data_IF_505973209492
#
_entry.id   IF_505973209492
#
_cell.length_a   1.000
_cell.length_b   1.000
_cell.length_c   1.000
_cell.angle_alpha   90.00
_cell.angle_beta   90.00
_cell.angle_gamma   90.00
#
_symmetry.space_group_name_H-M   'P 1'
#
loop_
_entity.id
_entity.type
_entity.pdbx_description
1 polymer ?
#
# COMPACT_ATOMS: atom_id res chain seq x y z
N UNK A 1 -5.40 -15.97 -28.63
CA UNK A 1 -5.19 -14.36 -28.36
C UNK A 1 -6.76 -13.75 -28.90
N UNK A 2 -6.41 -12.54 -28.75
CA UNK A 2 -7.93 -11.50 -28.82
C UNK A 2 -7.55 -11.07 -29.90
N UNK A 3 -8.68 -10.87 -30.85
CA UNK A 3 -9.17 -10.46 -32.17
C UNK A 3 -8.63 -8.82 -32.28
N UNK A 4 -7.68 -8.98 -33.48
CA UNK A 4 -6.56 -8.13 -33.43
C UNK A 4 -7.65 -6.46 -34.17
N UNK A 5 -7.19 -5.76 -33.32
CA UNK A 5 -7.76 -4.16 -33.74
C UNK A 5 -6.78 -3.43 -33.83
N UNK A 6 -6.79 -2.98 -35.31
CA UNK A 6 -5.49 -2.08 -35.63
C UNK A 6 -6.03 -0.66 -35.59
N UNK A 7 -7.34 -0.50 -35.99
CA UNK A 7 -7.98 0.59 -35.60
C UNK A 7 -7.48 1.58 -34.58
N UNK A 8 -7.76 0.47 -33.29
CA UNK A 8 -7.44 1.53 -31.98
C UNK A 8 -5.85 1.82 -31.88
N UNK A 9 -5.30 1.10 -32.38
CA UNK A 9 -3.64 1.41 -32.33
C UNK A 9 -3.06 2.43 -33.22
N UNK A 10 -3.67 2.36 -34.15
CA UNK A 10 -3.26 3.31 -35.66
C UNK A 10 -2.76 4.83 -35.61
N UNK A 11 -3.25 5.55 -34.22
CA UNK A 11 -2.47 6.62 -33.96
C UNK A 11 -1.55 6.48 -33.34
N UNK A 12 -1.18 5.23 -32.69
CA UNK A 12 0.26 5.07 -32.18
C UNK A 12 1.68 4.54 -33.21
N UNK A 13 0.79 3.85 -34.04
CA UNK A 13 1.80 3.45 -35.31
C UNK A 13 2.20 4.98 -36.16
N UNK A 14 1.36 5.89 -36.17
CA UNK A 14 1.79 6.87 -36.82
C UNK A 14 2.83 7.53 -36.33
N UNK A 15 2.73 7.60 -35.06
CA UNK A 15 3.87 8.06 -34.25
C UNK A 15 5.06 6.87 -34.64
N UNK A 16 4.92 5.79 -34.16
CA UNK A 16 6.03 4.96 -34.78
C UNK A 16 6.95 5.67 -35.97
N UNK A 17 5.68 5.43 -37.09
CA UNK A 17 5.87 5.52 -38.53
C UNK A 17 6.95 7.13 -38.75
N UNK A 18 6.49 7.78 -38.27
CA UNK A 18 7.35 9.69 -38.23
C UNK A 18 8.82 9.33 -37.62
N UNK A 19 8.85 8.64 -36.08
CA UNK A 19 10.00 7.84 -35.57
C UNK A 19 11.18 7.52 -36.54
N UNK A 20 10.15 6.60 -37.12
CA UNK A 20 11.11 5.34 -37.92
C UNK A 20 10.97 5.22 -39.40
N UNK A 21 11.37 6.15 -40.43
CA UNK A 21 10.53 6.38 -41.81
C UNK A 21 10.49 4.91 -42.74
N UNK A 22 11.52 4.17 -42.03
CA UNK A 22 11.71 3.02 -43.20
C UNK A 22 10.37 1.41 -42.66
N UNK A 23 9.62 2.22 -41.51
CA UNK A 23 8.54 1.09 -41.46
C UNK A 23 7.03 1.51 -42.04
N UNK A 24 7.44 3.13 -42.89
CA UNK A 24 6.30 3.46 -43.61
C UNK A 24 6.07 2.87 -45.08
N UNK A 25 6.93 2.10 -45.40
CA UNK A 25 7.25 0.71 -46.47
C UNK A 25 7.42 -0.66 -46.36
N UNK A 26 7.61 -1.04 -44.79
CA UNK A 26 7.96 -2.31 -44.80
C UNK A 26 6.07 -3.31 -44.82
N UNK A 27 5.58 -3.02 -44.37
CA UNK A 27 4.05 -3.82 -44.18
C UNK A 27 3.85 -4.06 -42.63
N UNK A 28 2.66 -4.68 -42.29
CA UNK A 28 2.42 -5.52 -41.13
C UNK A 28 2.28 -6.88 -41.48
N UNK A 29 3.73 -7.87 -41.27
CA UNK A 29 3.25 -9.44 -41.13
C UNK A 29 2.05 -10.05 -40.36
N UNK A 30 1.92 -9.65 -39.15
CA UNK A 30 1.44 -10.03 -38.11
C UNK A 30 1.16 -9.11 -36.92
N UNK A 31 -0.02 -9.16 -36.18
CA UNK A 31 -0.85 -8.41 -35.15
C UNK A 31 -0.82 -9.39 -33.85
N UNK A 32 -0.47 -9.33 -32.86
CA UNK A 32 -0.59 -10.38 -31.74
C UNK A 32 -1.40 -9.27 -30.75
N UNK A 33 -2.74 -9.70 -30.50
CA UNK A 33 -3.70 -9.20 -29.54
C UNK A 33 -3.70 -10.01 -28.35
N UNK A 34 -2.49 -9.90 -27.43
CA UNK A 34 -2.09 -10.96 -25.79
C UNK A 34 -3.15 -10.37 -25.09
N UNK A 35 -3.74 -11.10 -23.69
CA UNK A 35 -4.21 -10.68 -22.82
C UNK A 35 -3.06 -10.48 -22.12
N UNK A 36 -2.94 -9.38 -20.55
CA UNK A 36 -1.62 -9.64 -19.99
C UNK A 36 -2.36 -9.09 -18.61
N UNK A 37 -1.75 -9.42 -17.26
CA UNK A 37 -2.04 -9.48 -15.93
C UNK A 37 -1.55 -8.08 -15.31
N UNK A 38 -2.24 -7.40 -14.93
CA UNK A 38 -2.07 -6.32 -13.80
C UNK A 38 -2.83 -6.38 -12.50
N UNK A 39 -1.76 -6.10 -11.48
CA UNK A 39 -2.31 -5.75 -10.14
C UNK A 39 -3.00 -4.11 -10.43
N UNK A 40 -3.70 -3.79 -9.75
CA UNK A 40 -4.08 -2.28 -9.31
C UNK A 40 -3.31 -1.09 -9.39
N UNK A 41 -1.74 -1.55 -8.45
CA UNK A 41 -0.51 -0.50 -9.07
C UNK A 41 0.13 -0.88 -9.76
N UNK A 42 0.40 -2.03 -10.54
CA UNK A 42 0.81 -2.36 -12.09
C UNK A 42 2.23 -3.64 -11.36
N UNK A 43 2.09 -3.54 -10.53
CA UNK A 43 3.07 -4.00 -9.53
C UNK A 43 2.84 -5.85 -9.69
N UNK A 44 3.78 -6.27 -9.14
CA UNK A 44 3.68 -7.98 -9.17
C UNK A 44 2.56 -8.11 -7.71
N UNK A 45 1.82 -9.58 -7.45
CA UNK A 45 1.16 -10.31 -6.46
C UNK A 45 2.25 -11.35 -6.07
N UNK A 46 2.96 -11.11 -5.09
CA UNK A 46 3.97 -12.16 -4.58
C UNK A 46 3.94 -12.37 -2.68
N UNK A 47 3.79 -13.38 -2.77
CA UNK A 47 4.04 -14.37 -1.15
C UNK A 47 3.07 -14.62 -0.37
N UNK A 48 2.76 -14.89 0.66
CA UNK A 48 2.16 -16.06 1.24
C UNK A 48 0.15 -15.42 1.59
N UNK A 49 -0.83 -15.90 1.22
CA UNK A 49 -1.74 -15.53 1.41
C UNK A 49 -2.37 -15.89 3.40
N UNK A 50 -2.95 -14.82 3.95
CA UNK A 50 -3.26 -14.78 5.12
C UNK A 50 -4.57 -16.12 5.23
N UNK A 51 -4.39 -16.62 5.88
CA UNK A 51 -5.38 -17.23 6.50
C UNK A 51 -5.68 -18.54 5.80
N UNK A 52 -5.00 -19.05 4.65
CA UNK A 52 -4.43 -19.88 3.76
C UNK A 52 -2.88 -20.34 4.21
N UNK A 53 -3.06 -21.31 5.03
CA UNK A 53 -1.36 -21.88 5.10
C UNK A 53 -1.08 -22.77 4.11
N UNK A 54 0.23 -22.37 3.72
CA UNK A 54 0.78 -23.29 2.53
C UNK A 54 0.56 -22.67 0.90
N UNK A 55 -0.31 -21.66 1.26
CA UNK A 55 -0.77 -21.12 -0.13
C UNK A 55 0.06 -19.81 -0.53
N UNK A 56 0.26 -20.03 -1.57
CA UNK A 56 1.36 -18.88 -2.14
C UNK A 56 0.68 -18.08 -3.38
N UNK A 57 1.36 -16.98 -3.52
CA UNK A 57 1.07 -16.59 -5.29
C UNK A 57 2.47 -15.86 -5.71
N UNK A 58 2.17 -16.26 -7.24
CA UNK A 58 3.31 -14.91 -7.60
C UNK A 58 2.56 -14.31 -9.37
N UNK A 59 1.58 -13.50 -8.87
CA UNK A 59 0.75 -13.38 -9.92
C UNK A 59 0.66 -11.89 -10.24
N UNK A 60 0.07 -11.19 -11.55
CA UNK A 60 0.60 -9.95 -12.22
C UNK A 60 1.32 -9.21 -11.97
N UNK A 61 2.66 -10.28 -12.45
CA UNK A 61 3.93 -10.06 -13.02
C UNK A 61 3.97 -9.71 -14.85
N UNK A 62 3.83 -8.20 -14.98
CA UNK A 62 3.81 -7.44 -15.83
C UNK A 62 4.69 -7.85 -16.79
N UNK A 63 6.26 -7.70 -16.11
CA UNK A 63 7.42 -8.06 -17.15
C UNK A 63 7.97 -9.65 -16.89
N UNK A 64 6.95 -10.26 -17.25
CA UNK A 64 7.27 -11.71 -16.46
C UNK A 64 8.82 -12.42 -17.06
N UNK A 65 9.02 -12.12 -17.99
CA UNK A 65 10.26 -12.51 -18.68
C UNK A 65 11.51 -11.65 -18.31
N UNK A 66 11.39 -10.40 -17.95
CA UNK A 66 12.16 -9.42 -17.21
C UNK A 66 12.41 -9.84 -15.28
N UNK A 67 11.31 -10.06 -15.15
CA UNK A 67 11.48 -10.31 -13.56
C UNK A 67 11.20 -11.59 -13.07
N UNK A 68 10.73 -12.30 -13.89
CA UNK A 68 10.17 -13.62 -13.48
C UNK A 68 11.53 -14.58 -13.00
N UNK A 69 12.64 -14.58 -12.90
CA UNK A 69 14.06 -14.76 -12.11
C UNK A 69 14.11 -14.09 -11.03
N UNK A 70 13.60 -12.84 -10.86
CA UNK A 70 13.92 -12.28 -9.55
C UNK A 70 12.66 -13.01 -8.33
N UNK A 71 11.74 -12.68 -8.97
CA UNK A 71 10.46 -13.04 -8.18
C UNK A 71 10.65 -14.29 -7.83
N UNK A 72 10.92 -15.31 -8.77
CA UNK A 72 11.09 -16.61 -8.32
C UNK A 72 12.13 -16.86 -7.34
N UNK A 73 12.93 -16.16 -7.27
CA UNK A 73 14.37 -16.12 -6.35
C UNK A 73 13.83 -15.84 -5.14
N UNK A 74 13.32 -14.18 -4.64
CA UNK A 74 12.16 -13.97 -3.73
C UNK A 74 11.03 -15.07 -2.75
N UNK A 75 10.86 -15.59 -3.72
CA UNK A 75 9.57 -16.86 -3.50
C UNK A 75 10.34 -17.60 -2.76
N UNK A 76 10.83 -18.66 -3.28
CA UNK A 76 11.94 -20.08 -2.91
C UNK A 76 12.78 -19.78 -1.78
N UNK A 77 13.56 -18.22 -1.73
CA UNK A 77 13.78 -18.15 -0.63
C UNK A 77 12.75 -18.07 0.76
N UNK A 78 11.74 -17.34 0.75
CA UNK A 78 10.54 -17.12 1.64
C UNK A 78 10.16 -18.53 2.50
N UNK A 79 9.99 -18.96 0.72
CA UNK A 79 9.45 -20.94 1.93
C UNK A 79 10.54 -21.20 2.34
N UNK A 80 11.67 -20.85 1.99
CA UNK A 80 12.96 -22.01 2.71
C UNK A 80 12.95 -21.42 4.25
N UNK A 81 13.54 -20.23 4.28
CA UNK A 81 14.39 -19.37 4.87
C UNK A 81 12.98 -18.51 5.80
N UNK A 82 11.84 -18.42 5.59
CA UNK A 82 10.33 -17.45 6.24
C UNK A 82 11.03 -16.13 6.27
N UNK A 83 11.78 -15.46 5.09
CA UNK A 83 11.87 -14.24 5.02
C UNK A 83 12.34 -14.59 2.51
N UNK A 84 11.74 -13.42 1.80
CA UNK A 84 12.64 -12.77 0.96
C UNK A 84 13.84 -12.46 0.51
N UNK A 85 14.59 -12.45 1.55
CA UNK A 85 16.21 -11.76 1.47
C UNK A 85 16.37 -10.72 0.97
N UNK A 86 15.33 -10.01 0.54
CA UNK A 86 15.18 -8.54 0.58
C UNK A 86 13.98 -7.53 0.50
N UNK A 87 13.84 -6.85 0.66
CA UNK A 87 12.66 -5.77 1.16
C UNK A 87 11.41 -5.49 -0.41
N UNK A 88 10.62 -6.87 -0.42
CA UNK A 88 9.70 -6.65 -1.25
C UNK A 88 8.35 -6.41 -0.88
N UNK A 89 8.22 -4.84 -0.46
CA UNK A 89 6.83 -4.56 -0.07
C UNK A 89 5.91 -4.16 -1.08
N UNK A 90 6.39 -3.48 -2.13
CA UNK A 90 5.98 -3.12 -3.56
C UNK A 90 5.24 -4.29 -4.01
N UNK A 91 5.62 -5.72 -3.86
CA UNK A 91 5.01 -6.77 -4.45
C UNK A 91 4.46 -7.83 -3.70
N UNK A 92 4.65 -7.92 -2.50
CA UNK A 92 3.75 -8.31 -1.15
C UNK A 92 2.56 -8.39 -1.51
N UNK A 93 1.57 -9.84 -2.08
CA UNK A 93 0.02 -9.36 -1.41
C UNK A 93 -0.34 -8.97 -0.40
N UNK A 94 0.11 -9.15 0.24
CA UNK A 94 -0.46 -8.27 2.24
C UNK A 94 -0.70 -6.61 2.04
N UNK A 95 -0.24 -6.13 0.33
CA UNK A 95 -0.56 -4.52 0.44
C UNK A 95 -1.72 -3.96 0.24
N UNK A 96 -2.34 -5.32 0.06
CA UNK A 96 -4.03 -5.12 -0.21
C UNK A 96 -4.73 -5.91 0.45
N UNK A 97 -5.86 -5.67 0.92
CA UNK A 97 -6.98 -6.38 1.59
C UNK A 97 -8.34 -6.26 1.19
N UNK A 98 -9.87 -6.90 1.59
CA UNK A 98 -10.70 -6.93 1.21
C UNK A 98 -11.67 -5.43 0.29
N UNK A 99 -10.74 -4.43 0.61
CA UNK A 99 -10.92 -3.65 -0.17
C UNK A 99 -10.66 -3.50 -1.75
N UNK A 100 -9.55 -3.66 -1.72
CA UNK A 100 -9.51 -3.89 -3.12
C UNK A 100 -10.66 -4.63 -4.27
N UNK A 101 -11.23 -4.70 -4.03
CA UNK A 101 -12.59 -5.06 -5.18
C UNK A 101 -12.29 -5.33 -6.44
N UNK A 102 -13.02 -6.26 -7.15
CA UNK A 102 -13.33 -6.18 -8.95
C UNK A 102 -12.84 -4.56 -9.22
N UNK A 103 -14.04 -4.09 -9.00
CA UNK A 103 -14.29 -2.87 -9.85
C UNK A 103 -13.05 -1.90 -9.31
N UNK A 104 -12.48 -2.02 -8.30
CA UNK A 104 -11.54 -0.65 -7.74
C UNK A 104 -10.31 -1.17 -8.66
N UNK A 105 -10.56 -2.92 -8.81
CA UNK A 105 -9.14 -3.31 -9.47
C UNK A 105 -8.85 -3.05 -10.91
N UNK A 106 -10.63 -3.22 -11.71
CA UNK A 106 -10.43 -2.80 -13.24
C UNK A 106 -10.12 -1.47 -13.31
N UNK A 107 -10.63 -0.61 -12.50
CA UNK A 107 -10.26 0.70 -13.05
C UNK A 107 -9.26 1.69 -12.65
N UNK A 108 -8.54 0.90 -11.00
CA UNK A 108 -7.27 1.46 -11.46
C UNK A 108 -6.28 0.33 -12.46
N UNK A 109 -6.43 -0.73 -12.75
CA UNK A 109 -5.63 -1.13 -14.08
C UNK A 109 -5.82 -0.81 -15.34
N UNK A 110 -6.97 -0.02 -15.28
CA UNK A 110 -7.39 0.55 -17.12
C UNK A 110 -6.67 2.29 -16.95
N UNK A 111 -6.53 2.57 -15.69
CA UNK A 111 -5.56 4.05 -15.39
C UNK A 111 -3.96 4.07 -15.54
N UNK A 112 -3.56 2.95 -15.17
CA UNK A 112 -2.30 2.60 -14.58
C UNK A 112 -1.51 1.84 -15.97
N UNK A 113 -2.14 1.16 -17.04
CA UNK A 113 -1.91 0.88 -18.25
C UNK A 113 -2.17 1.96 -19.40
N UNK A 114 -2.72 2.77 -18.94
CA UNK A 114 -2.87 4.02 -20.10
C UNK A 114 -2.27 5.25 -20.07
N UNK A 115 -1.33 5.05 -18.65
CA UNK A 115 -0.08 5.98 -17.92
C UNK A 115 0.86 5.08 -18.20
N UNK A 116 1.07 4.13 -18.92
CA UNK A 116 2.47 3.28 -18.28
C UNK A 116 3.84 3.79 -18.54
N UNK A 117 3.88 4.05 -19.59
CA UNK A 117 4.96 5.53 -20.35
C UNK A 117 5.03 6.71 -19.89
N UNK A 118 3.85 7.32 -19.40
CA UNK A 118 3.77 8.75 -19.12
C UNK A 118 4.81 8.86 -17.71
N UNK A 119 4.93 10.44 -17.72
CA UNK A 119 5.94 10.85 -16.79
C UNK A 119 5.15 10.84 -15.97
N UNK A 120 5.47 10.27 -14.26
CA UNK A 120 4.88 10.15 -13.07
C UNK A 120 5.56 11.01 -12.60
N UNK A 121 4.69 12.41 -11.68
CA UNK A 121 6.03 12.86 -10.72
C UNK A 121 5.58 12.81 -9.42
N UNK A 122 6.49 13.06 -8.19
CA UNK A 122 6.38 12.75 -6.54
C UNK A 122 5.07 13.63 -6.25
N UNK A 123 4.76 12.46 -5.27
CA UNK A 123 3.32 13.04 -4.51
C UNK A 123 2.07 13.10 -5.58
N UNK A 124 1.95 12.61 -6.75
CA UNK A 124 0.99 12.77 -8.03
C UNK A 124 0.22 11.44 -7.78
N UNK A 125 -1.24 12.15 -6.94
CA UNK A 125 -2.42 10.81 -6.50
C UNK A 125 -3.13 10.56 -8.24
N UNK A 126 -3.65 9.47 -7.97
CA UNK A 126 -4.40 8.91 -9.53
C UNK A 126 -5.76 8.95 -8.72
N UNK A 127 -6.90 9.76 -9.39
CA UNK A 127 -8.58 9.79 -9.29
C UNK A 127 -9.01 8.58 -9.82
N UNK A 128 -8.83 7.31 -10.21
CA UNK A 128 -9.83 6.28 -10.96
C UNK A 128 -9.78 5.40 -9.45
N UNK A 129 -10.73 5.41 -9.43
CA UNK A 129 -11.47 4.53 -8.58
C UNK A 129 -11.79 4.73 -7.20
N UNK A 130 -11.54 6.46 -6.60
CA UNK A 130 -12.15 7.53 -6.03
C UNK A 130 -13.44 8.22 -5.87
N UNK A 131 -13.82 8.76 -4.95
CA UNK A 131 -13.28 8.08 -2.97
C UNK A 131 -13.62 6.69 -3.16
N UNK A 132 -12.76 5.80 -2.25
CA UNK A 132 -13.56 4.43 -2.19
C UNK A 132 -14.12 4.29 -0.67
N UNK A 133 -12.83 4.29 0.23
CA UNK A 133 -13.36 4.47 2.08
C UNK A 133 -13.29 5.90 2.38
N UNK A 134 -13.93 6.25 3.56
CA UNK A 134 -14.04 7.57 3.58
C UNK A 134 -14.33 7.26 5.16
N UNK A 135 -13.95 8.24 6.28
CA UNK A 135 -14.13 9.07 7.42
C UNK A 135 -15.32 9.43 7.38
N UNK A 136 -16.20 9.83 8.47
CA UNK A 136 -17.24 10.53 8.90
C UNK A 136 -16.71 11.82 8.73
N UNK A 137 -15.53 12.37 8.57
CA UNK A 137 -14.87 13.67 8.79
C UNK A 137 -14.63 14.37 7.25
N UNK A 138 -14.49 13.60 6.25
CA UNK A 138 -14.28 13.56 4.85
C UNK A 138 -15.53 14.76 4.22
N UNK A 139 -16.57 15.12 4.19
CA UNK A 139 -17.10 16.40 3.66
C UNK A 139 -16.71 17.19 4.97
N UNK A 140 -16.46 17.25 5.91
CA UNK A 140 -16.47 18.83 6.53
C UNK A 140 -14.70 18.87 6.21
N UNK A 141 -13.45 17.78 6.39
CA UNK A 141 -12.42 18.09 5.95
C UNK A 141 -12.40 18.84 3.74
N UNK A 142 -13.22 18.31 3.26
CA UNK A 142 -13.14 18.31 2.05
C UNK A 142 -13.66 19.95 1.88
N UNK A 143 -14.84 20.37 2.36
CA UNK A 143 -15.16 21.49 2.50
C UNK A 143 -14.23 22.85 3.12
N UNK A 144 -12.80 22.16 3.68
CA UNK A 144 -11.73 23.06 4.38
C UNK A 144 -10.78 23.12 3.55
N UNK A 145 -10.95 22.58 1.78
CA UNK A 145 -9.93 22.31 1.17
C UNK A 145 -8.78 21.45 0.62
N UNK A 146 -9.46 20.06 1.99
CA UNK A 146 -8.23 19.00 1.60
C UNK A 146 -8.23 18.03 0.51
N UNK A 147 -6.71 18.47 0.35
CA UNK A 147 -6.56 17.83 -1.19
C UNK A 147 -5.80 16.06 -0.63
N UNK A 148 -6.46 15.17 -1.16
CA UNK A 148 -6.65 13.83 -0.57
C UNK A 148 -5.58 12.71 -1.45
N UNK A 149 -5.26 12.39 -1.01
CA UNK A 149 -4.16 10.72 -0.89
C UNK A 149 -4.93 9.68 -0.44
N UNK A 150 -4.44 8.43 -0.95
CA UNK A 150 -5.33 7.07 -0.79
C UNK A 150 -3.78 6.54 0.26
N UNK A 151 -4.28 6.08 1.70
CA UNK A 151 -3.82 5.14 2.47
C UNK A 151 -4.62 3.70 2.63
N UNK A 152 -4.37 2.55 2.01
CA UNK A 152 -4.87 1.23 2.65
C UNK A 152 -6.23 1.26 1.59
N UNK A 153 -6.77 2.16 0.81
CA UNK A 153 -8.19 2.53 0.15
C UNK A 153 -8.72 3.44 0.75
N UNK A 154 -8.11 4.15 1.79
CA UNK A 154 -9.06 5.05 2.74
C UNK A 154 -8.79 6.27 2.11
N UNK A 155 -9.53 7.35 1.97
CA UNK A 155 -9.04 8.65 1.89
C UNK A 155 -8.17 9.74 2.84
N UNK A 156 -7.03 10.20 2.51
CA UNK A 156 -6.40 10.89 4.09
C UNK A 156 -5.98 12.16 3.58
N UNK A 157 -6.64 13.59 3.96
CA UNK A 157 -6.30 14.59 3.74
C UNK A 157 -4.47 14.77 3.49
N UNK A 158 -3.43 15.12 2.63
CA UNK A 158 -2.40 15.68 2.69
C UNK A 158 -1.84 17.11 3.37
N UNK A 159 -2.82 18.01 2.31
CA UNK A 159 -3.02 19.46 2.96
C UNK A 159 -4.27 20.27 2.55
N UNK A 160 -3.89 21.14 3.19
CA UNK A 160 -5.55 22.57 3.01
C UNK A 160 -4.85 23.28 2.04
N UNK A 161 -6.05 23.22 0.46
CA UNK A 161 -6.00 24.19 -0.46
C UNK A 161 -6.55 25.20 -0.44
N UNK A 162 -6.61 26.44 -0.44
CA UNK A 162 -7.64 27.43 -0.38
C UNK A 162 -8.37 27.68 -1.29
N UNK A 163 -9.53 28.66 -1.60
CA UNK A 163 -9.89 28.49 -2.61
C UNK A 163 -9.20 28.98 -3.98
N UNK A 164 -9.49 28.20 -5.05
CA UNK A 164 -9.26 28.29 -6.05
C UNK A 164 -7.73 28.00 -6.58
N UNK A 165 -6.97 27.39 -5.48
CA UNK A 165 -5.72 26.85 -5.43
C UNK A 165 -5.93 24.92 -5.75
N UNK A 166 -4.96 24.80 -6.51
CA UNK A 166 -4.95 23.23 -7.18
C UNK A 166 -3.88 22.68 -6.93
N UNK A 167 -3.60 21.30 -7.20
CA UNK A 167 -2.29 20.66 -7.15
C UNK A 167 -1.44 20.76 -8.29
N UNK A 168 -0.16 21.57 -8.56
CA UNK A 168 0.50 21.76 -9.71
C UNK A 168 1.78 20.54 -9.39
N UNK A 169 2.20 19.10 -9.54
CA UNK A 169 3.13 19.03 -9.55
C UNK A 169 4.14 19.29 -10.09
N UNK A 170 5.74 18.52 -9.59
CA UNK A 170 6.73 19.22 -9.79
C UNK A 170 7.82 18.06 -9.24
N UNK A 171 9.07 17.77 -10.01
CA UNK A 171 10.38 17.67 -9.10
C UNK A 171 11.03 17.92 -8.25
N UNK A 172 10.35 19.62 -8.11
CA UNK A 172 10.70 19.99 -6.99
C UNK A 172 9.50 21.23 -6.22
N UNK A 173 10.11 21.48 -5.48
CA UNK A 173 8.72 22.45 -4.30
C UNK A 173 7.49 22.29 -5.70
N UNK A 174 6.17 22.25 -4.85
CA UNK A 174 5.29 22.34 -5.79
C UNK A 174 4.37 23.46 -4.77
N UNK A 175 2.93 23.77 -5.54
CA UNK A 175 2.13 24.41 -5.28
C UNK A 175 1.77 24.16 -3.65
N UNK A 176 1.64 22.94 -3.23
CA UNK A 176 1.30 22.67 -1.68
C UNK A 176 2.82 23.00 -0.76
N UNK A 177 3.84 23.46 -0.86
CA UNK A 177 5.05 23.96 -0.23
C UNK A 177 4.74 25.01 0.52
N UNK A 178 4.01 25.97 0.61
CA UNK A 178 4.18 27.51 1.26
C UNK A 178 2.33 27.47 2.16
N UNK A 179 1.95 26.19 1.70
CA UNK A 179 0.36 25.85 2.30
C UNK A 179 1.00 24.71 3.30
N UNK A 180 1.53 24.15 3.25
CA UNK A 180 2.63 22.75 4.38
C UNK A 180 3.10 23.91 5.25
N UNK A 181 4.36 24.96 4.98
CA UNK A 181 4.66 25.81 5.89
C UNK A 181 3.88 26.08 6.67
N UNK A 182 2.72 27.04 6.50
CA UNK A 182 1.93 27.26 7.74
C UNK A 182 1.06 26.43 8.31
N UNK A 183 0.51 24.92 7.69
CA UNK A 183 -0.24 23.98 8.81
C UNK A 183 1.12 23.88 9.81
N UNK A 184 2.16 23.71 9.74
CA UNK A 184 3.78 23.81 10.16
C UNK A 184 3.85 24.82 11.20
N UNK A 185 3.67 25.77 10.62
CA UNK A 185 3.90 27.24 11.62
C UNK A 185 2.37 27.30 12.72
N UNK A 186 1.25 26.77 12.14
CA UNK A 186 -0.05 26.97 13.07
C UNK A 186 0.02 25.61 14.03
N UNK A 187 0.44 24.46 13.52
CA UNK A 187 0.84 23.54 14.83
C UNK A 187 2.16 24.00 16.19
N UNK A 188 3.04 24.62 15.25
CA UNK A 188 4.30 24.64 16.29
C UNK A 188 3.98 26.12 17.06
N UNK A 189 3.03 26.87 16.59
CA UNK A 189 2.43 28.16 17.53
C UNK A 189 0.78 28.21 18.00
N UNK A 190 0.66 27.00 18.53
CA UNK A 190 -0.80 27.41 18.10
C UNK A 190 -1.10 26.05 18.47
N UNK A 191 -2.58 25.07 17.69
CA UNK A 191 -3.03 23.95 17.84
C UNK A 191 -3.27 23.61 16.65
N UNK A 192 -2.84 22.23 16.31
CA UNK A 192 -3.35 21.57 15.27
C UNK A 192 -4.47 20.08 15.09
N UNK A 193 -5.31 19.97 14.59
CA UNK A 193 -6.27 18.57 14.47
C UNK A 193 -5.69 18.12 13.47
N UNK A 194 -5.16 16.81 13.38
CA UNK A 194 -4.33 15.82 12.30
C UNK A 194 -5.25 14.38 12.71
N UNK A 195 -6.10 14.11 11.56
CA UNK A 195 -6.77 12.82 11.19
C UNK A 195 -5.74 11.24 11.59
N UNK A 196 -5.71 10.47 12.52
CA UNK A 196 -5.14 9.67 12.75
C UNK A 196 -5.94 8.25 12.27
N UNK A 197 -6.99 8.06 11.58
CA UNK A 197 -8.18 7.35 11.55
C UNK A 197 -7.14 6.09 10.55
N UNK A 198 -6.52 6.39 9.38
CA UNK A 198 -5.55 5.70 8.60
C UNK A 198 -4.59 4.65 9.27
N UNK A 199 -4.64 5.09 10.19
CA UNK A 199 -3.79 3.82 11.29
C UNK A 199 -4.07 2.61 11.27
N UNK A 200 -3.27 1.58 11.17
CA UNK A 200 -3.43 0.11 11.45
C UNK A 200 -3.84 0.00 13.28
N UNK A 201 -5.01 -0.59 13.34
CA UNK A 201 -5.22 -0.19 14.86
C UNK A 201 -5.54 -2.03 15.25
N UNK A 202 -4.66 -2.42 16.19
CA UNK A 202 -5.35 -3.67 16.97
C UNK A 202 -4.97 -3.89 18.45
N UNK A 203 -5.99 -4.86 18.87
CA UNK A 203 -6.72 -4.99 20.27
C UNK A 203 -5.68 -6.61 20.20
N UNK A 204 -5.48 -6.57 21.67
CA UNK A 204 -4.71 -8.02 21.79
C UNK A 204 -5.48 -8.16 23.62
N UNK A 205 -5.88 -9.16 23.63
CA UNK A 205 -6.70 -9.62 24.62
C UNK A 205 -5.87 -11.35 25.18
N UNK A 206 -5.82 -11.95 26.38
CA UNK A 206 -5.95 -13.27 26.95
C UNK A 206 -4.91 -13.19 28.36
N UNK A 207 -4.88 -14.31 29.04
CA UNK A 207 -3.98 -14.52 30.41
C UNK A 207 -2.73 -14.53 29.71
N UNK A 208 -1.92 -14.65 28.82
CA UNK A 208 -0.78 -14.41 28.49
C UNK A 208 -0.16 -13.52 27.36
N UNK A 209 -1.14 -12.40 27.63
CA UNK A 209 -0.97 -11.43 26.38
C UNK A 209 0.16 -10.97 26.38
N UNK A 210 0.50 -10.34 27.73
CA UNK A 210 1.74 -9.80 28.36
C UNK A 210 3.08 -10.38 27.98
N UNK A 211 2.74 -11.67 28.09
CA UNK A 211 4.23 -12.68 27.42
C UNK A 211 4.49 -13.28 26.53
N UNK A 212 3.11 -12.84 25.56
CA UNK A 212 3.17 -12.62 24.50
C UNK A 212 3.86 -11.28 23.53
N UNK A 213 3.29 -10.47 23.76
CA UNK A 213 3.67 -8.91 23.52
C UNK A 213 5.11 -9.05 23.94
N UNK A 214 5.45 -9.03 25.17
CA UNK A 214 6.83 -8.85 25.44
C UNK A 214 8.09 -9.71 24.42
N UNK A 215 7.67 -10.93 23.76
CA UNK A 215 8.38 -11.81 22.88
C UNK A 215 8.08 -10.98 21.20
N UNK A 216 7.19 -10.64 21.29
CA UNK A 216 6.96 -9.75 19.90
C UNK A 216 7.34 -8.33 19.28
N UNK A 217 7.75 -7.78 20.70
CA UNK A 217 7.91 -6.45 20.62
C UNK A 217 9.35 -6.12 21.28
N UNK A 218 10.52 -5.29 20.71
CA UNK A 218 11.90 -5.20 21.01
C UNK A 218 11.59 -3.72 22.09
N UNK A 219 11.06 -3.91 22.94
CA UNK A 219 10.54 -2.34 23.76
C UNK A 219 10.10 -3.49 25.40
N UNK A 220 10.43 -2.50 26.24
CA UNK A 220 9.79 -2.97 27.48
C UNK A 220 8.23 -2.73 27.82
N UNK A 221 7.64 -3.39 27.56
CA UNK A 221 5.86 -3.12 27.84
C UNK A 221 5.53 -1.95 28.67
N UNK A 222 4.74 -1.48 28.82
CA UNK A 222 4.27 -0.17 29.58
C UNK A 222 3.59 -0.21 30.59
N UNK A 223 3.55 0.10 31.79
CA UNK A 223 2.34 -0.07 32.77
C UNK A 223 1.12 0.84 32.48
N UNK A 224 0.27 -0.16 32.66
CA UNK A 224 -0.99 0.32 32.82
C UNK A 224 -1.00 1.50 32.97
N UNK A 225 -2.47 1.72 32.11
CA UNK A 225 -3.04 3.05 31.37
C UNK A 225 -1.45 3.91 30.69
N UNK A 226 -0.24 3.43 30.32
CA UNK A 226 0.80 4.17 29.43
C UNK A 226 0.78 3.80 28.17
N UNK A 227 1.45 4.41 27.25
CA UNK A 227 2.06 3.67 26.08
C UNK A 227 3.57 4.03 25.95
N UNK A 228 4.47 3.22 25.11
CA UNK A 228 5.10 3.14 24.29
C UNK A 228 5.76 2.97 23.33
N UNK A 229 6.88 3.38 22.48
CA UNK A 229 7.19 3.09 21.02
C UNK A 229 7.41 1.30 20.79
N UNK A 230 7.08 0.76 19.93
CA UNK A 230 7.11 -0.90 20.40
C UNK A 230 7.76 -0.94 19.08
N UNK A 231 8.89 -1.45 18.66
CA UNK A 231 9.70 -1.83 17.61
C UNK A 231 9.52 -3.26 17.11
N UNK A 232 9.23 -3.83 16.31
CA UNK A 232 8.82 -5.18 16.24
C UNK A 232 10.04 -5.48 14.55
N UNK A 233 10.60 -6.63 15.03
CA UNK A 233 11.75 -7.27 14.35
C UNK A 233 11.47 -9.00 13.99
N UNK A 234 12.03 -9.20 12.65
CA UNK A 234 12.29 -10.54 12.44
C UNK A 234 13.62 -11.19 13.16
N UNK A 235 13.16 -12.23 12.56
CA UNK A 235 14.02 -13.90 13.15
C UNK A 235 15.93 -12.94 12.95
N UNK A 236 16.05 -12.23 12.12
CA UNK A 236 17.30 -11.28 11.76
C UNK A 236 17.24 -10.18 12.27
N UNK A 237 16.49 -9.88 13.05
CA UNK A 237 17.26 -8.50 14.08
C UNK A 237 16.52 -7.17 13.25
N UNK A 238 16.39 -7.61 12.01
CA UNK A 238 15.71 -6.44 11.03
C UNK A 238 14.60 -6.07 11.31
N UNK A 239 14.20 -4.81 11.23
CA UNK A 239 12.98 -4.46 11.67
C UNK A 239 12.10 -4.59 10.74
N UNK A 240 10.41 -5.10 10.83
CA UNK A 240 9.29 -5.53 10.77
C UNK A 240 8.15 -4.78 10.61
N UNK A 241 8.59 -3.61 11.47
CA UNK A 241 7.23 -2.83 11.93
C UNK A 241 7.79 -1.58 13.07
N UNK A 242 7.44 -0.80 13.32
CA UNK A 242 7.29 0.02 14.73
C UNK A 242 6.09 0.33 14.71
N UNK A 243 5.76 0.65 16.27
CA UNK A 243 4.25 0.29 16.72
C UNK A 243 3.85 1.63 17.51
N UNK A 244 2.66 1.88 18.73
CA UNK A 244 2.52 2.40 19.41
C UNK A 244 1.56 1.69 20.33
N UNK A 245 2.59 0.95 21.35
CA UNK A 245 1.59 -0.44 22.12
C UNK A 245 1.56 0.66 23.49
N UNK A 246 0.08 0.12 23.66
CA UNK A 246 -0.46 0.66 24.95
C UNK A 246 -0.74 -0.09 25.79
N UNK A 247 -0.79 -0.24 27.05
CA UNK A 247 -1.43 -1.23 28.27
C UNK A 247 -2.62 -0.43 28.64
N UNK A 248 -4.04 -0.91 28.41
CA UNK A 248 -5.33 -0.02 29.05
C UNK A 248 -5.63 -0.42 30.13
N UNK A 249 -5.15 -1.89 30.34
CA UNK A 249 -5.67 -2.39 31.40
C UNK A 249 -4.70 -3.84 31.56
N UNK A 250 -5.17 -4.28 32.93
CA UNK A 250 -4.86 -5.90 33.27
C UNK A 250 -5.30 -7.12 32.00
N UNK A 251 -6.32 -6.77 31.11
CA UNK A 251 -6.74 -7.47 30.18
C UNK A 251 -6.71 -7.31 28.84
N UNK A 252 -6.50 -5.93 28.83
CA UNK A 252 -6.61 -5.50 27.43
C UNK A 252 -5.36 -4.55 26.77
N UNK A 253 -5.00 -4.82 25.96
CA UNK A 253 -4.16 -4.04 25.02
C UNK A 253 -4.51 -3.50 23.37
N UNK A 254 -3.50 -2.30 23.02
CA UNK A 254 -4.21 -1.47 22.34
C UNK A 254 -2.45 -1.42 21.63
N UNK A 255 -2.73 -1.88 20.12
CA UNK A 255 -1.13 -1.60 19.39
C UNK A 255 -1.85 -0.27 18.02
N UNK A 256 -1.16 0.95 17.90
CA UNK A 256 -1.31 1.25 16.72
C UNK A 256 -0.18 1.30 15.61
N UNK A 257 -0.35 0.93 14.25
CA UNK A 257 0.74 1.26 13.35
C UNK A 257 0.67 1.67 11.93
N UNK A 258 1.06 1.07 11.19
CA UNK A 258 1.37 1.39 9.51
C UNK A 258 -0.10 1.03 8.94
N UNK A 259 -1.33 1.84 8.55
CA UNK A 259 -2.24 1.29 8.28
C UNK A 259 -2.47 0.57 6.94
N UNK A 260 -1.01 1.45 6.01
CA UNK A 260 -1.13 0.10 4.89
C UNK A 260 -0.26 -1.39 4.99
N UNK A 261 0.28 -1.45 5.94
CA UNK A 261 0.41 -2.57 6.54
C UNK A 261 -0.38 -3.44 7.14
N UNK A 262 -1.25 -3.23 7.51
CA UNK A 262 -2.20 -3.93 7.98
C UNK A 262 -2.19 -5.36 8.37
N UNK A 263 -2.44 -5.92 7.07
CA UNK A 263 -2.67 -7.14 6.92
C UNK A 263 -0.90 -8.06 7.10
N UNK A 264 0.05 -7.25 6.68
CA UNK A 264 1.05 -8.01 6.40
C UNK A 264 1.71 -7.88 8.14
N UNK A 265 1.61 -7.33 9.17
CA UNK A 265 1.38 -7.32 10.56
C UNK A 265 0.57 -8.21 11.19
N UNK A 266 -0.79 -8.19 10.70
CA UNK A 266 -1.36 -9.82 11.08
C UNK A 266 -0.75 -11.17 10.45
N UNK A 267 -0.34 -11.10 9.59
CA UNK A 267 0.48 -12.38 8.95
C UNK A 267 1.52 -12.72 10.05
N UNK A 268 2.37 -11.62 10.33
CA UNK A 268 3.44 -11.67 11.64
C UNK A 268 2.25 -12.20 12.97
N UNK A 269 1.56 -11.88 13.28
CA UNK A 269 1.29 -11.85 14.54
C UNK A 269 0.23 -12.99 14.81
N UNK A 270 -0.65 -13.73 13.57
CA UNK A 270 -0.83 -14.67 13.43
C UNK A 270 -0.06 -15.96 13.61
N UNK A 271 0.75 -16.23 13.29
CA UNK A 271 2.17 -16.65 12.67
C UNK A 271 2.76 -17.34 14.27
N UNK A 272 2.75 -15.95 14.79
CA UNK A 272 3.17 -16.01 16.41
C UNK A 272 2.39 -16.62 17.86
N UNK A 273 1.22 -16.16 17.36
CA UNK A 273 0.46 -16.68 18.49
C UNK A 273 0.31 -17.92 18.97
N UNK A 274 0.10 -18.14 20.43
CA UNK A 274 -0.01 -19.45 21.22
C UNK A 274 -1.20 -20.38 20.65
N UNK A 275 -1.24 -21.30 20.59
CA UNK A 275 -2.21 -22.70 19.71
C UNK A 275 -2.98 -23.07 21.03
N UNK A 276 -3.19 -22.47 22.07
CA UNK A 276 -3.78 -22.72 23.49
C UNK A 276 -4.55 -22.45 23.46
N UNK A 277 -4.83 -20.71 22.44
CA UNK A 277 -5.66 -19.82 22.97
C UNK A 277 -5.76 -19.03 24.22
N UNK A 278 -4.46 -18.61 24.60
CA UNK A 278 -3.93 -17.90 25.92
C UNK A 278 -4.05 -16.62 25.47
N UNK A 279 -3.79 -16.59 23.86
CA UNK A 279 -4.03 -15.03 23.41
C UNK A 279 -5.02 -14.94 22.26
N UNK A 280 -5.70 -13.97 21.97
CA UNK A 280 -6.41 -13.26 20.84
C UNK A 280 -5.65 -11.91 20.59
N UNK A 281 -5.64 -11.56 18.95
CA UNK A 281 -5.66 -10.54 18.43
C UNK A 281 -6.30 -10.34 17.97
N UNK A 282 -6.99 -9.17 17.62
CA UNK A 282 -8.48 -8.42 16.52
C UNK A 282 -7.76 -7.41 15.29
N UNK A 283 -7.50 -7.19 14.29
CA UNK A 283 -7.63 -5.80 13.58
C UNK A 283 -8.98 -5.03 13.54
N UNK A 284 -8.87 -4.28 14.15
CA UNK A 284 -10.22 -3.18 13.34
C UNK A 284 -10.44 -2.08 12.84
N UNK A 285 -9.57 -2.16 11.82
CA UNK A 285 -9.01 -1.18 10.97
C UNK A 285 -8.61 0.07 11.06
#
# INVERSE_FOLDING_TARGET
LLEPDIDRIAPSLEVGFRHFPAFQKTGIKQIINGPFTFAPDGNPLVGPVRGLPGFWVACGVMAGFSQGGGVGLALSNWMIEGDPGADIWAMDVARYGDWATMAYTNAKVRENYSRRFSIRFPNEELPAGRPLKTTPLYEALAAKGAQWGVSYGLEVPLWYAPEGVKDEFSWRRSTDFDHVAKEVAAVRNGVGLSEISNFAKYKVTGEDAAGWLDRIFACKLPKRGRMTLAPMLKNDGRLIGDFTLANIDDAEWFIAGSGIAEQYHMRWFEAHLPKDGSVRIEALG
#
